data_IF_378232838468
#
_entry.id   IF_378232838468
#
_cell.length_a   1.000
_cell.length_b   1.000
_cell.length_c   1.000
_cell.angle_alpha   90.00
_cell.angle_beta   90.00
_cell.angle_gamma   90.00
#
_symmetry.space_group_name_H-M   'P 1'
#
loop_
_entity.id
_entity.type
_entity.pdbx_description
1 polymer ?
#
# COMPACT_ATOMS: atom_id res chain seq x y z
N UNK A 1 4.73 -41.70 34.42
CA UNK A 1 4.16 -41.58 32.38
C UNK A 1 2.91 -40.95 32.59
N UNK A 2 3.17 -39.71 31.56
CA UNK A 2 2.92 -38.73 31.38
C UNK A 2 3.15 -38.84 29.55
N UNK A 3 2.05 -39.05 28.86
CA UNK A 3 1.81 -38.77 27.77
C UNK A 3 1.86 -37.46 27.48
N UNK A 4 2.02 -36.73 26.70
CA UNK A 4 2.18 -35.15 26.39
C UNK A 4 1.57 -35.19 25.05
N UNK A 5 0.11 -35.03 24.57
CA UNK A 5 -0.06 -35.39 23.46
C UNK A 5 0.40 -34.24 22.30
N UNK A 6 0.85 -34.85 21.14
CA UNK A 6 1.51 -33.31 19.56
C UNK A 6 0.26 -32.41 20.12
N UNK A 7 0.90 -31.35 19.77
CA UNK A 7 0.05 -29.96 19.14
C UNK A 7 -0.41 -30.25 18.21
N UNK A 8 -1.73 -29.77 17.83
CA UNK A 8 -2.30 -29.78 17.00
C UNK A 8 -2.27 -28.11 16.14
N UNK A 9 -1.55 -28.63 14.50
CA UNK A 9 -1.31 -27.39 13.67
C UNK A 9 -1.81 -27.21 13.27
N UNK A 10 -2.84 -26.17 13.72
CA UNK A 10 -4.24 -25.50 13.34
C UNK A 10 -3.63 -24.71 12.02
N UNK A 11 -3.97 -24.82 11.18
CA UNK A 11 -3.48 -24.32 9.68
C UNK A 11 -3.83 -22.84 9.91
N UNK A 12 -3.16 -21.58 9.98
CA UNK A 12 -2.56 -20.48 10.40
C UNK A 12 -3.74 -19.54 8.80
N UNK A 13 -4.47 -19.90 8.33
CA UNK A 13 -4.88 -19.11 6.92
C UNK A 13 -6.34 -18.63 7.47
N UNK A 14 -7.09 -18.78 8.49
CA UNK A 14 -8.28 -18.70 9.16
C UNK A 14 -9.08 -17.53 9.77
N UNK A 15 -7.43 -16.87 10.17
CA UNK A 15 -7.95 -15.18 10.92
C UNK A 15 -7.43 -13.71 10.04
N UNK A 16 -6.09 -13.88 9.81
CA UNK A 16 -5.77 -12.82 9.19
C UNK A 16 -7.01 -12.30 7.22
N UNK A 17 -6.78 -13.37 6.45
CA UNK A 17 -7.51 -13.38 5.34
C UNK A 17 -9.15 -13.74 5.29
N UNK A 18 -10.14 -13.46 6.79
CA UNK A 18 -11.02 -13.19 6.69
C UNK A 18 -11.01 -12.17 7.16
N UNK A 19 -10.30 -10.80 7.82
CA UNK A 19 -10.18 -9.59 8.19
C UNK A 19 -10.56 -8.96 6.65
N UNK A 20 -10.55 -9.46 5.42
CA UNK A 20 -10.18 -8.75 4.38
C UNK A 20 -11.41 -9.11 3.65
N UNK A 21 -12.47 -9.57 4.41
CA UNK A 21 -13.75 -9.96 3.76
C UNK A 21 -15.16 -8.99 5.03
N UNK A 22 -14.52 -8.42 6.00
CA UNK A 22 -15.41 -8.24 6.96
C UNK A 22 -15.51 -6.55 7.29
N UNK A 23 -15.85 -5.89 6.67
CA UNK A 23 -16.82 -4.97 7.55
C UNK A 23 -16.14 -4.16 8.67
N UNK A 24 -14.90 -3.66 8.64
CA UNK A 24 -14.81 -2.92 10.50
C UNK A 24 -13.74 -1.82 10.09
N UNK A 25 -13.38 -0.48 9.13
CA UNK A 25 -12.99 0.21 9.02
C UNK A 25 -13.51 1.44 9.65
N UNK A 26 -14.36 1.52 10.36
CA UNK A 26 -14.63 2.21 11.61
C UNK A 26 -13.54 2.42 13.04
N UNK A 27 -12.32 2.92 13.09
CA UNK A 27 -11.36 3.53 13.89
C UNK A 27 -11.40 5.09 13.70
N UNK A 28 -12.22 5.75 14.64
CA UNK A 28 -11.22 7.45 14.60
C UNK A 28 -9.59 7.70 14.59
N UNK A 29 -9.11 7.66 13.20
CA UNK A 29 -7.78 8.26 13.73
C UNK A 29 -7.94 9.57 13.76
N UNK A 30 -7.25 10.13 14.86
CA UNK A 30 -7.48 11.94 15.36
C UNK A 30 -6.60 12.80 14.12
N UNK A 31 -7.20 13.78 14.00
CA UNK A 31 -6.38 14.57 13.56
C UNK A 31 -5.23 14.90 13.61
N UNK A 32 -4.02 14.82 12.64
CA UNK A 32 -2.97 15.36 12.85
C UNK A 32 -3.43 16.62 11.69
N UNK A 33 -3.43 17.70 12.30
CA UNK A 33 -3.87 19.11 11.55
C UNK A 33 -2.53 19.88 11.07
N UNK A 34 -2.43 19.45 9.60
CA UNK A 34 -0.94 19.81 8.89
C UNK A 34 -1.95 21.40 8.36
N UNK A 35 -1.14 22.42 9.39
CA UNK A 35 -1.46 23.50 8.70
C UNK A 35 -0.41 23.70 7.46
N UNK A 36 -0.44 23.82 6.01
CA UNK A 36 0.33 24.16 5.79
C UNK A 36 -0.88 25.44 4.32
N UNK A 37 -0.88 26.90 4.48
CA UNK A 37 -1.28 27.75 3.42
C UNK A 37 -0.26 27.58 2.33
N UNK A 38 -0.73 27.23 1.20
CA UNK A 38 0.21 27.70 -0.47
C UNK A 38 -1.26 27.80 -0.90
N UNK A 39 -1.16 28.99 -1.15
CA UNK A 39 -2.03 29.87 -1.94
C UNK A 39 -0.95 29.94 -3.26
N UNK A 40 -1.35 29.03 -4.41
CA UNK A 40 -1.01 29.62 -5.49
C UNK A 40 -0.12 28.71 -6.45
N UNK A 41 -0.02 27.35 -5.59
CA UNK A 41 0.80 26.06 -6.68
C UNK A 41 0.10 25.19 -7.12
N UNK A 42 0.09 24.88 -8.83
CA UNK A 42 -1.16 23.98 -8.91
C UNK A 42 -1.00 22.91 -8.65
N UNK A 43 -2.04 22.29 -8.78
CA UNK A 43 -2.55 20.96 -8.01
C UNK A 43 -1.55 19.92 -8.48
N UNK A 44 -0.58 19.67 -7.51
CA UNK A 44 0.30 17.94 -7.67
C UNK A 44 -0.64 17.27 -8.51
N UNK A 45 -0.05 16.69 -9.91
CA UNK A 45 -1.08 15.45 -10.49
C UNK A 45 -1.00 14.14 -9.54
N UNK A 46 -2.40 13.55 -9.71
CA UNK A 46 -2.52 12.29 -8.80
C UNK A 46 -1.42 11.23 -9.20
N UNK A 47 -0.59 11.47 -9.81
CA UNK A 47 0.58 10.49 -10.15
C UNK A 47 2.04 10.25 -9.37
N UNK A 48 2.13 11.73 -8.20
CA UNK A 48 3.30 11.81 -7.72
C UNK A 48 4.00 11.43 -6.40
N UNK A 49 2.49 10.77 -5.48
CA UNK A 49 2.94 10.50 -4.29
C UNK A 49 2.97 9.01 -3.88
N UNK A 50 3.11 8.56 -5.55
CA UNK A 50 3.49 6.74 -4.96
C UNK A 50 5.21 7.07 -4.24
N UNK A 51 6.02 8.09 -4.12
CA UNK A 51 7.34 7.94 -3.13
C UNK A 51 7.49 7.78 -2.17
N UNK A 52 6.63 7.66 -1.06
CA UNK A 52 6.88 7.40 0.44
C UNK A 52 6.85 6.00 0.53
N UNK A 53 6.25 4.68 0.08
CA UNK A 53 6.78 3.35 -0.27
C UNK A 53 7.64 2.84 -0.72
N UNK A 54 8.48 3.45 -1.36
CA UNK A 54 9.80 3.36 -2.29
C UNK A 54 10.60 3.81 -1.23
N UNK A 55 10.56 4.91 -0.73
CA UNK A 55 12.17 5.39 -0.26
C UNK A 55 12.52 4.07 1.34
N UNK A 56 11.61 3.48 1.57
CA UNK A 56 11.70 2.19 2.30
C UNK A 56 12.56 1.00 2.05
N UNK A 57 12.23 0.43 0.47
CA UNK A 57 13.06 -0.39 0.11
C UNK A 57 14.63 -0.21 -0.18
N UNK A 58 15.57 -0.37 0.59
CA UNK A 58 17.33 -0.10 0.57
C UNK A 58 17.78 -0.15 -0.04
N UNK A 59 16.86 -1.15 -1.57
CA UNK A 59 17.71 -1.04 -3.26
C UNK A 59 16.81 0.46 -3.67
N UNK A 60 16.02 0.96 -3.40
CA UNK A 60 15.55 1.67 -4.34
C UNK A 60 16.31 3.00 -4.24
N UNK A 61 17.36 3.61 -3.37
CA UNK A 61 17.98 4.47 -3.52
C UNK A 61 18.84 4.34 -4.38
N UNK A 62 19.92 3.67 -4.43
CA UNK A 62 20.89 3.02 -5.40
C UNK A 62 20.05 2.62 -6.91
N UNK A 63 18.97 2.42 -6.70
CA UNK A 63 18.44 1.94 -8.24
C UNK A 63 17.78 3.62 -8.53
N UNK A 64 17.38 4.68 -7.62
CA UNK A 64 16.93 5.41 -8.23
C UNK A 64 18.63 6.27 -9.17
N UNK A 65 19.52 6.79 -8.15
CA UNK A 65 20.62 7.42 -8.33
C UNK A 65 21.37 6.62 -9.67
N UNK A 66 20.89 5.15 -9.81
CA UNK A 66 21.53 4.48 -11.18
C UNK A 66 20.59 4.90 -12.74
N UNK A 67 19.97 5.62 -12.17
CA UNK A 67 18.50 5.51 -13.29
C UNK A 67 18.63 6.96 -13.38
N UNK A 68 18.92 7.77 -12.18
CA UNK A 68 19.18 9.50 -12.56
C UNK A 68 20.19 10.00 -13.41
N UNK A 69 21.20 9.54 -12.91
CA UNK A 69 22.27 9.77 -14.14
C UNK A 69 22.43 9.36 -15.67
N UNK A 70 21.10 8.53 -15.99
CA UNK A 70 20.93 8.09 -16.88
C UNK A 70 20.18 8.75 -18.17
N UNK A 71 19.26 9.62 -17.27
CA UNK A 71 18.40 10.78 -17.58
C UNK A 71 18.88 11.88 -19.38
N UNK A 72 19.47 10.99 -20.25
CA UNK A 72 19.55 11.66 -21.51
C UNK A 72 18.59 11.79 -22.42
N UNK A 73 17.92 12.98 -22.63
CA UNK A 73 17.01 13.00 -23.27
C UNK A 73 15.93 12.04 -23.93
N UNK A 74 15.33 11.15 -23.32
CA UNK A 74 14.04 10.13 -23.69
C UNK A 74 13.09 11.10 -22.24
N UNK A 75 11.82 10.92 -23.15
CA UNK A 75 10.32 10.75 -22.29
C UNK A 75 10.94 10.49 -20.97
N UNK A 76 10.83 11.03 -19.97
CA UNK A 76 11.04 10.37 -18.65
C UNK A 76 9.53 9.47 -17.76
N UNK A 77 8.53 10.29 -18.80
CA UNK A 77 6.74 8.87 -18.74
C UNK A 77 7.41 7.57 -18.74
N UNK A 78 8.42 7.15 -20.24
CA UNK A 78 8.70 6.27 -20.08
C UNK A 78 9.26 5.10 -19.52
N UNK A 79 10.22 5.79 -19.20
CA UNK A 79 11.06 4.86 -18.36
C UNK A 79 10.28 4.69 -16.63
N UNK A 80 9.64 5.84 -16.34
CA UNK A 80 8.71 5.68 -15.19
C UNK A 80 7.92 4.22 -15.42
N UNK A 81 7.52 4.19 -16.43
CA UNK A 81 6.32 2.98 -16.74
C UNK A 81 7.09 1.61 -16.90
N UNK A 82 8.24 1.65 -17.35
CA UNK A 82 8.99 0.58 -17.27
C UNK A 82 9.54 0.19 -15.86
N UNK A 83 9.79 1.01 -14.72
CA UNK A 83 9.84 0.97 -13.61
C UNK A 83 8.89 0.37 -12.73
N UNK A 84 7.94 1.13 -12.37
CA UNK A 84 6.00 1.35 -12.63
C UNK A 84 5.26 -0.71 -12.88
N UNK A 85 6.20 -1.01 -14.11
CA UNK A 85 5.63 -2.25 -14.35
C UNK A 85 6.26 -3.61 -13.54
N UNK A 86 7.57 -3.55 -13.28
CA UNK A 86 8.32 -3.96 -12.01
C UNK A 86 7.19 -4.50 -10.52
N UNK A 87 6.31 -3.23 -10.28
CA UNK A 87 5.83 -3.32 -9.07
C UNK A 87 4.55 -3.48 -9.42
N UNK A 88 4.04 -3.57 -10.45
CA UNK A 88 2.44 -3.30 -11.43
C UNK A 88 1.88 -4.18 -10.84
N UNK A 89 2.43 -5.69 -10.61
CA UNK A 89 1.23 -6.86 -10.24
C UNK A 89 1.78 -7.86 -8.94
N UNK A 90 1.65 -6.43 -7.37
CA UNK A 90 1.81 -6.88 -6.32
C UNK A 90 0.66 -8.09 -5.73
N UNK A 91 -0.58 -7.87 -6.62
CA UNK A 91 -1.74 -9.23 -6.50
C UNK A 91 -1.00 -10.62 -6.94
N UNK A 92 0.04 -10.53 -8.15
CA UNK A 92 0.23 -11.59 -8.52
C UNK A 92 1.55 -12.24 -7.95
N UNK A 93 2.26 -10.94 -7.03
CA UNK A 93 3.14 -11.83 -6.50
C UNK A 93 2.89 -12.26 -4.87
N UNK A 94 1.61 -11.68 -4.47
CA UNK A 94 0.66 -11.80 -3.44
C UNK A 94 0.48 -13.30 -3.78
N UNK A 95 -0.41 -13.46 -4.74
CA UNK A 95 -1.05 -14.78 -5.37
C UNK A 95 0.22 -15.82 -5.23
N UNK A 96 1.17 -15.65 -5.98
CA UNK A 96 2.43 -16.80 -5.61
C UNK A 96 3.12 -17.19 -4.65
N UNK A 97 3.46 -16.07 -3.52
CA UNK A 97 4.07 -16.29 -2.32
C UNK A 97 3.18 -17.06 -1.60
N UNK A 98 1.54 -16.78 -1.64
CA UNK A 98 0.66 -17.64 -0.87
C UNK A 98 0.45 -18.89 -1.76
N UNK A 99 0.91 -19.35 -2.99
CA UNK A 99 0.60 -20.76 -3.55
C UNK A 99 2.11 -21.27 -3.11
N UNK A 100 3.25 -20.32 -2.73
CA UNK A 100 3.99 -21.35 -2.58
C UNK A 100 4.26 -21.50 -1.02
N UNK A 101 3.80 -20.78 -0.20
CA UNK A 101 3.69 -20.97 1.60
C UNK A 101 2.93 -22.11 1.49
N UNK A 102 1.83 -22.19 0.83
CA UNK A 102 0.65 -23.17 0.86
C UNK A 102 1.21 -24.61 0.61
N UNK A 103 2.57 -24.56 -0.42
CA UNK A 103 2.83 -25.39 -0.88
C UNK A 103 3.91 -26.47 -0.04
N UNK A 104 4.68 -25.21 1.05
CA UNK A 104 5.84 -25.53 1.64
C UNK A 104 5.16 -25.94 3.16
N UNK A 105 3.48 -25.70 3.55
CA UNK A 105 2.71 -25.93 4.42
C UNK A 105 2.45 -27.04 4.47
N UNK A 106 2.15 -27.73 3.39
CA UNK A 106 1.19 -28.91 2.80
C UNK A 106 2.86 -30.12 2.87
N UNK A 107 3.55 -29.86 2.70
CA UNK A 107 4.91 -30.70 2.46
C UNK A 107 5.64 -30.56 4.28
N UNK A 108 5.37 -30.20 4.95
CA UNK A 108 6.17 -29.87 6.47
C UNK A 108 4.98 -30.59 7.38
N UNK A 109 3.60 -30.38 6.79
CA UNK A 109 2.50 -31.20 7.68
C UNK A 109 2.80 -32.84 7.55
N UNK A 110 2.97 -33.52 6.42
CA UNK A 110 3.64 -34.81 6.12
C UNK A 110 4.81 -35.34 6.49
N UNK A 111 5.30 -34.38 7.53
CA UNK A 111 6.90 -34.18 7.72
C UNK A 111 6.94 -33.43 8.80
N UNK A 112 6.76 -33.76 10.01
CA UNK A 112 6.66 -32.33 11.09
C UNK A 112 8.48 -32.03 11.77
N UNK A 113 8.76 -33.76 11.72
CA UNK A 113 10.17 -33.99 12.42
C UNK A 113 11.15 -33.05 11.13
N UNK A 114 11.18 -32.51 10.03
CA UNK A 114 12.24 -32.15 9.29
C UNK A 114 12.36 -30.36 9.27
N UNK A 115 13.50 -30.18 10.71
CA UNK A 115 13.75 -29.05 10.76
C UNK A 115 14.25 -27.83 9.15
N UNK A 116 14.74 -28.48 8.31
CA UNK A 116 14.60 -28.01 6.45
C UNK A 116 13.10 -27.41 6.31
N UNK A 117 12.21 -27.79 6.29
CA UNK A 117 10.74 -27.63 5.49
C UNK A 117 10.39 -26.82 6.73
N UNK A 118 10.82 -26.64 8.51
CA UNK A 118 10.49 -25.71 9.32
C UNK A 118 10.99 -24.40 8.74
N UNK A 119 12.44 -24.28 8.49
CA UNK A 119 13.01 -22.70 7.79
C UNK A 119 12.65 -22.85 6.70
N UNK A 120 12.11 -23.49 5.81
CA UNK A 120 11.47 -22.53 4.47
C UNK A 120 10.11 -21.94 4.82
N UNK A 121 9.54 -22.72 5.18
CA UNK A 121 8.14 -22.21 6.01
C UNK A 121 8.35 -20.92 6.81
N UNK A 122 9.12 -20.65 7.61
CA UNK A 122 9.54 -19.53 8.14
C UNK A 122 9.97 -18.41 6.79
N UNK A 123 10.61 -18.60 6.05
CA UNK A 123 11.09 -18.12 5.33
C UNK A 123 9.99 -17.04 4.06
N UNK A 124 9.50 -18.61 3.57
CA UNK A 124 8.04 -18.27 2.78
C UNK A 124 7.00 -17.42 3.45
N UNK A 125 7.00 -17.62 4.67
CA UNK A 125 5.74 -16.76 5.49
C UNK A 125 6.64 -15.72 5.83
N UNK A 126 7.68 -15.08 6.07
CA UNK A 126 8.00 -13.98 6.17
C UNK A 126 8.12 -13.03 5.20
N UNK A 127 8.47 -13.60 3.74
CA UNK A 127 8.00 -13.02 2.44
C UNK A 127 6.71 -12.82 1.84
N UNK A 128 5.73 -13.99 2.35
CA UNK A 128 4.35 -13.43 2.11
C UNK A 128 4.04 -12.52 3.00
N UNK A 129 4.57 -12.12 3.93
CA UNK A 129 4.02 -10.94 5.00
C UNK A 129 4.68 -9.42 4.67
N UNK A 130 5.08 -10.12 3.87
CA UNK A 130 6.38 -8.30 3.45
C UNK A 130 5.60 -8.36 2.48
N UNK A 131 5.02 -8.91 1.45
CA UNK A 131 4.11 -8.93 0.41
C UNK A 131 3.01 -7.79 0.67
N UNK A 132 2.60 -8.50 1.65
CA UNK A 132 0.72 -8.37 2.10
C UNK A 132 0.77 -7.29 2.73
N UNK A 133 1.95 -6.72 3.64
CA UNK A 133 2.30 -5.51 3.58
C UNK A 133 2.33 -4.33 3.12
N UNK A 134 3.48 -4.64 2.13
CA UNK A 134 3.04 -3.32 1.02
C UNK A 134 1.70 -3.36 0.17
N UNK A 135 0.97 -4.23 0.02
CA UNK A 135 -0.17 -4.28 -0.49
C UNK A 135 -1.30 -3.20 0.30
N UNK A 136 -1.17 -3.34 1.65
CA UNK A 136 -2.06 -2.75 2.65
C UNK A 136 -1.53 -1.57 2.50
N UNK A 137 -0.30 -1.30 2.62
CA UNK A 137 0.22 -0.04 2.69
C UNK A 137 -0.37 1.03 0.99
N UNK A 138 -0.22 0.83 0.24
CA UNK A 138 -0.93 1.12 -0.75
C UNK A 138 -2.33 1.14 -0.89
N UNK A 139 -3.04 0.39 -0.26
CA UNK A 139 -4.37 0.55 -0.13
C UNK A 139 -4.83 1.55 0.91
N UNK A 140 -3.89 2.27 1.94
CA UNK A 140 -3.92 2.85 2.63
C UNK A 140 -3.74 3.99 2.23
N UNK A 141 -2.52 4.21 0.65
CA UNK A 141 -2.31 5.40 0.11
C UNK A 141 -3.46 5.89 0.02
N UNK A 142 -4.39 4.78 -1.12
CA UNK A 142 -5.15 5.37 -1.98
C UNK A 142 -6.32 5.35 -1.36
N UNK A 143 -6.86 5.29 0.43
CA UNK A 143 -8.34 5.36 0.81
C UNK A 143 -7.61 6.83 1.49
N UNK A 144 -6.26 7.07 1.82
CA UNK A 144 -5.86 8.75 2.16
C UNK A 144 -5.75 9.49 1.12
N UNK A 145 -5.56 9.55 -0.10
CA UNK A 145 -6.08 10.05 -1.26
C UNK A 145 -7.16 10.41 -2.12
N UNK A 146 -8.30 9.38 -1.55
CA UNK A 146 -9.65 9.51 -1.60
C UNK A 146 -10.34 10.29 -0.65
N UNK A 147 -9.74 10.45 0.53
CA UNK A 147 -10.50 10.80 1.39
C UNK A 147 -9.90 12.51 1.34
N UNK A 148 -8.70 12.98 0.96
CA UNK A 148 -8.29 14.37 0.68
C UNK A 148 -8.72 15.15 -0.50
N UNK A 149 -8.98 13.99 -1.18
CA UNK A 149 -9.88 14.51 -2.75
C UNK A 149 -11.40 14.80 -2.25
N UNK A 150 -12.02 13.99 -1.71
CA UNK A 150 -13.47 14.72 -1.12
C UNK A 150 -13.54 15.46 -0.18
N UNK A 151 -12.44 15.87 0.54
CA UNK A 151 -12.08 17.04 1.57
C UNK A 151 -12.06 18.40 0.61
N UNK A 152 -11.33 18.57 -0.21
CA UNK A 152 -10.90 19.41 -1.33
C UNK A 152 -13.10 20.17 -1.43
N UNK A 153 -13.35 18.69 -1.87
CA UNK A 153 -14.90 19.06 -2.92
C UNK A 153 -15.56 19.79 -2.32
N UNK A 154 -15.84 19.32 -0.55
CA UNK A 154 -16.81 20.47 0.28
C UNK A 154 -16.29 22.08 0.49
N UNK A 155 -14.49 22.05 0.35
CA UNK A 155 -13.67 23.03 0.44
C UNK A 155 -14.17 24.38 -0.91
N UNK A 156 -14.21 23.47 -2.02
CA UNK A 156 -14.41 23.72 -3.49
C UNK A 156 -15.61 24.32 -3.39
N UNK A 157 -16.60 23.64 -2.89
CA UNK A 157 -18.08 24.01 -2.85
C UNK A 157 -18.31 25.11 -2.30
N UNK A 158 -17.62 25.43 -0.50
CA UNK A 158 -17.61 26.59 0.01
C UNK A 158 -17.14 28.08 -0.68
N UNK A 159 -16.00 27.70 -1.17
CA UNK A 159 -15.88 29.09 -2.17
C UNK A 159 -16.18 29.36 -3.21
N UNK A 160 -17.06 28.12 -4.08
CA UNK A 160 -17.89 28.40 -5.14
C UNK A 160 -19.21 28.94 -4.63
N UNK A 161 -19.69 28.96 -3.95
CA UNK A 161 -20.97 29.47 -2.98
C UNK A 161 -20.70 30.70 -2.56
N UNK A 162 -19.19 30.91 -1.66
CA UNK A 162 -18.47 32.58 -1.45
C UNK A 162 -18.51 33.31 -2.76
N UNK A 163 -17.87 32.80 -3.72
CA UNK A 163 -18.02 33.66 -4.88
C UNK A 163 -18.92 33.95 -5.79
N UNK A 164 -20.16 33.02 -5.80
CA UNK A 164 -21.86 33.35 -6.58
C UNK A 164 -22.06 34.56 -4.97
N UNK A 165 -21.88 34.54 -4.24
CA UNK A 165 -22.73 35.59 -3.32
C UNK A 165 -21.85 36.90 -3.31
N UNK A 166 -20.62 37.38 -3.58
CA UNK A 166 -19.91 38.23 -3.58
C UNK A 166 -20.46 39.21 -5.43
N UNK A 167 -20.76 38.00 -6.52
CA UNK A 167 -21.16 38.60 -7.74
C UNK A 167 -22.46 39.22 -7.33
N UNK A 168 -23.73 38.74 -6.76
CA UNK A 168 -24.75 38.89 -6.40
C UNK A 168 -24.75 40.30 -6.30
N UNK A 169 -24.43 40.81 -5.26
CA UNK A 169 -23.80 41.99 -4.44
C UNK A 169 -23.56 42.75 -5.26
N UNK A 170 -22.52 42.21 -6.41
CA UNK A 170 -22.12 43.59 -7.57
C UNK A 170 -22.96 43.84 -8.52
N UNK A 171 -24.50 43.30 -8.51
CA UNK A 171 -25.16 43.51 -9.67
C UNK A 171 -26.15 44.25 -9.40
N UNK A 172 -26.63 44.20 -8.15
CA UNK A 172 -27.58 44.44 -7.32
C UNK A 172 -27.27 46.14 -6.76
N UNK A 173 -26.18 47.33 -7.67
CA UNK A 173 -25.97 48.51 -7.41
C UNK A 173 -26.06 49.06 -8.60
#
# INVERSE_FOLDING_TARGET
>A
MGLTLPGQIKPFLTRSDRAFVNAYWFNPFGYCQINYMFQGCPKPKSTFLFCDMRIRDPSFIPLVESNVLKFSHNDPNTRMRDFLSKFADLRAQLCIARAVLETIQDKFLHDPGNTEWKQKEDLARAHYIHILSSVIDIIKQQSKDESISYGDNCTNYFFAKIKRSHLYFHNSR
#
